data_IF_369570797537
#
_entry.id   IF_369570797537
#
_cell.length_a   1.000
_cell.length_b   1.000
_cell.length_c   1.000
_cell.angle_alpha   90.00
_cell.angle_beta   90.00
_cell.angle_gamma   90.00
#
_symmetry.space_group_name_H-M   'P 1'
#
loop_
_entity.id
_entity.type
_entity.pdbx_description
1 polymer ?
#
# COMPACT_ATOMS: atom_id res chain seq x y z
N UNK A 1 0.89 -10.27 29.49
CA UNK A 1 -0.07 -10.63 28.39
C UNK A 1 -0.17 -8.97 27.84
N UNK A 2 0.41 -8.58 26.28
CA UNK A 2 0.59 -6.89 26.03
C UNK A 2 -1.19 -7.17 25.56
N UNK A 3 -1.92 -5.87 26.17
CA UNK A 3 -3.21 -5.32 26.38
C UNK A 3 -3.05 -5.10 24.63
N UNK A 4 -3.72 -5.80 23.81
CA UNK A 4 -4.09 -5.48 22.36
C UNK A 4 -4.94 -4.32 21.88
N UNK A 5 -4.39 -3.01 21.93
CA UNK A 5 -5.31 -1.75 21.49
C UNK A 5 -6.17 -2.14 20.63
N UNK A 6 -7.26 -1.75 20.30
CA UNK A 6 -8.15 -1.94 19.65
C UNK A 6 -7.90 -0.59 18.69
N UNK A 7 -7.10 -1.11 17.27
CA UNK A 7 -6.95 0.22 16.32
C UNK A 7 -8.60 0.60 15.73
N UNK A 8 -8.52 1.77 15.06
CA UNK A 8 -9.75 2.36 14.47
C UNK A 8 -9.08 1.39 12.96
N UNK A 9 -10.26 1.55 11.92
CA UNK A 9 -9.69 1.41 10.67
C UNK A 9 -8.73 2.30 10.24
N UNK A 10 -9.22 3.77 10.52
CA UNK A 10 -8.46 4.39 10.24
C UNK A 10 -6.74 4.71 10.20
N UNK A 11 -7.27 4.31 11.86
CA UNK A 11 -5.18 4.01 12.30
C UNK A 11 -4.63 2.88 11.72
N UNK A 12 -4.96 2.18 11.35
CA UNK A 12 -4.70 0.91 10.28
C UNK A 12 -4.34 1.25 8.99
N UNK A 13 -5.01 1.82 8.51
CA UNK A 13 -5.17 2.38 6.91
C UNK A 13 -3.43 3.35 7.07
N UNK A 14 -3.31 4.17 8.30
CA UNK A 14 -2.54 5.40 8.61
C UNK A 14 -0.79 4.37 8.79
N UNK A 15 -1.30 3.50 9.38
CA UNK A 15 -0.17 2.69 10.06
C UNK A 15 0.35 1.96 8.35
N UNK A 16 -0.54 1.47 7.64
CA UNK A 16 -0.72 0.85 6.68
C UNK A 16 0.40 1.21 5.56
N UNK A 17 0.05 2.56 5.31
CA UNK A 17 0.70 3.71 4.62
C UNK A 17 2.25 3.76 4.79
N UNK A 18 2.43 4.18 5.84
CA UNK A 18 3.76 4.62 6.77
C UNK A 18 4.72 3.38 6.75
N UNK A 19 4.09 1.99 7.01
CA UNK A 19 4.56 0.78 6.75
C UNK A 19 4.87 0.77 5.23
N UNK A 20 4.16 1.09 4.04
CA UNK A 20 4.52 0.94 2.35
C UNK A 20 5.60 1.79 2.41
N UNK A 21 5.53 2.87 2.72
CA UNK A 21 7.38 3.66 2.67
C UNK A 21 8.39 3.04 3.25
N UNK A 22 8.60 2.02 3.98
CA UNK A 22 10.05 1.30 4.56
C UNK A 22 9.57 0.00 3.39
N UNK A 23 8.83 -0.36 3.06
CA UNK A 23 8.82 -1.62 1.85
C UNK A 23 9.25 -1.20 0.37
N UNK A 24 10.23 -0.82 -0.03
CA UNK A 24 10.24 -1.05 -1.27
C UNK A 24 10.21 -2.19 -2.18
N UNK A 25 9.77 -3.30 -2.06
CA UNK A 25 9.05 -4.09 -2.55
C UNK A 25 8.05 -3.75 -3.16
N UNK A 26 7.28 -3.82 -1.76
CA UNK A 26 5.58 -3.64 -1.53
C UNK A 26 5.40 -2.37 -2.54
N UNK A 27 6.78 -1.14 -2.89
CA UNK A 27 6.44 -0.12 -3.52
C UNK A 27 6.55 -0.64 -4.96
N UNK A 28 7.55 -0.72 -5.17
CA UNK A 28 7.78 -1.61 -6.84
C UNK A 28 6.46 -2.42 -7.10
N UNK A 29 5.86 -3.22 -6.43
CA UNK A 29 4.98 -4.04 -7.19
C UNK A 29 3.71 -3.17 -6.87
N UNK A 30 3.43 -1.92 -6.57
CA UNK A 30 2.41 -0.79 -6.84
C UNK A 30 2.92 -0.02 -7.97
N UNK A 31 3.80 0.48 -8.24
CA UNK A 31 4.13 0.78 -9.36
C UNK A 31 4.41 -0.04 -10.51
N UNK A 32 4.85 -1.34 -10.45
CA UNK A 32 4.34 -1.85 -12.04
C UNK A 32 3.03 -2.18 -12.06
N UNK A 33 1.95 -2.07 -11.21
CA UNK A 33 0.77 -2.36 -11.84
C UNK A 33 0.17 -0.71 -12.26
N UNK A 34 0.52 0.30 -11.20
CA UNK A 34 0.20 1.23 -12.08
C UNK A 34 0.52 1.59 -13.30
N UNK A 35 1.89 1.22 -13.75
CA UNK A 35 2.37 1.36 -15.68
C UNK A 35 1.54 0.58 -16.19
N UNK A 36 1.36 -0.68 -15.85
CA UNK A 36 0.84 -1.68 -16.27
C UNK A 36 -0.97 -1.10 -16.67
N UNK A 37 -1.35 -0.58 -15.68
CA UNK A 37 -2.98 0.25 -16.39
C UNK A 37 -2.86 1.51 -17.27
N UNK A 38 -1.73 1.78 -16.92
CA UNK A 38 -1.54 3.26 -17.87
C UNK A 38 -0.87 2.67 -19.24
N UNK A 39 -0.11 1.66 -19.55
CA UNK A 39 0.22 1.50 -20.84
C UNK A 39 -1.51 0.21 -21.64
N UNK A 40 -1.76 -0.55 -20.73
CA UNK A 40 -3.07 -0.72 -21.04
C UNK A 40 -4.30 0.51 -21.66
N UNK A 41 -4.30 1.30 -20.80
CA UNK A 41 -5.24 2.18 -21.17
C UNK A 41 -4.88 3.34 -22.42
N UNK A 42 -3.74 3.30 -22.62
CA UNK A 42 -2.93 4.06 -24.24
C UNK A 42 -2.64 3.08 -25.36
N UNK A 43 -3.18 1.60 -25.34
CA UNK A 43 -3.37 1.15 -26.27
C UNK A 43 -5.01 0.48 -26.29
N UNK A 44 -6.26 1.19 -25.72
CA UNK A 44 -7.05 1.09 -26.23
C UNK A 44 -7.52 2.62 -27.05
#
# INVERSE_FOLDING_TARGET
>A
MRRIRKRSFEELVLENKQNLLKDQEALKKIEDRLEQRMINKAAE
#
